data_IF_477869618614
#
_entry.id   IF_477869618614
#
_cell.length_a   1.000
_cell.length_b   1.000
_cell.length_c   1.000
_cell.angle_alpha   90.00
_cell.angle_beta   90.00
_cell.angle_gamma   90.00
#
_symmetry.space_group_name_H-M   'P 1'
#
loop_
_entity.id
_entity.type
_entity.pdbx_description
1 polymer ?
#
# COMPACT_ATOMS: atom_id res chain seq x y z
N UNK A 1 -3.47 -6.79 -3.85
CA UNK A 1 -2.12 -6.44 -2.89
C UNK A 1 -2.87 -6.17 -1.37
N UNK A 2 -2.57 -6.82 -0.09
CA UNK A 2 -3.02 -6.46 1.12
C UNK A 2 -2.03 -5.51 1.64
N UNK A 3 -2.91 -5.04 1.74
CA UNK A 3 -2.39 -3.83 3.32
C UNK A 3 -2.04 -4.36 4.66
N UNK A 4 -0.90 -4.33 5.09
CA UNK A 4 -0.70 -4.80 6.30
C UNK A 4 -0.06 -4.02 7.47
N UNK A 5 0.61 -2.88 6.78
CA UNK A 5 0.64 -1.56 7.78
C UNK A 5 0.99 -0.28 6.98
N UNK A 6 0.81 0.63 7.99
CA UNK A 6 0.32 2.14 7.14
C UNK A 6 1.52 2.88 8.42
N UNK A 7 2.23 3.59 7.51
CA UNK A 7 3.15 4.59 8.50
C UNK A 7 3.16 6.06 7.32
N UNK A 8 2.79 7.22 8.21
CA UNK A 8 2.60 8.43 8.15
C UNK A 8 4.01 9.48 8.56
N UNK A 9 5.08 9.60 7.62
CA UNK A 9 6.04 10.57 7.69
C UNK A 9 6.01 11.86 7.77
N UNK A 10 6.93 13.03 8.63
CA UNK A 10 6.74 14.09 8.85
C UNK A 10 6.90 14.55 7.45
N UNK A 11 7.08 14.38 6.41
CA UNK A 11 7.25 15.51 5.04
C UNK A 11 5.85 15.14 4.24
N UNK A 12 4.80 14.81 5.21
CA UNK A 12 3.36 14.04 4.56
C UNK A 12 3.38 13.08 3.54
N UNK A 13 4.42 12.09 2.99
CA UNK A 13 4.22 11.25 2.74
C UNK A 13 3.77 10.16 3.58
N UNK A 14 3.01 9.04 3.11
CA UNK A 14 2.53 7.65 3.65
C UNK A 14 3.11 6.59 3.15
N UNK A 15 3.73 5.97 3.45
CA UNK A 15 3.63 4.27 3.38
C UNK A 15 2.96 3.71 3.87
N UNK A 16 2.79 2.55 2.81
CA UNK A 16 1.86 1.21 3.07
C UNK A 16 2.80 -0.08 2.51
N UNK A 17 3.00 -0.37 3.77
CA UNK A 17 3.54 -2.01 3.80
C UNK A 17 2.49 -2.61 2.87
N UNK A 18 2.43 -3.86 2.06
CA UNK A 18 1.87 -4.24 1.48
C UNK A 18 2.66 -5.78 1.21
N UNK A 19 1.55 -6.82 1.59
CA UNK A 19 1.66 -8.00 1.01
C UNK A 19 0.89 -9.35 -0.12
N UNK A 20 1.83 -9.98 -0.30
CA UNK A 20 1.16 -10.81 -1.84
C UNK A 20 0.93 -9.93 -3.28
N UNK A 21 2.18 -9.66 -3.18
CA UNK A 21 2.21 -8.87 -4.44
C UNK A 21 2.86 -9.64 -5.63
N UNK A 22 2.56 -9.02 -7.20
CA UNK A 22 3.36 -9.81 -7.54
C UNK A 22 4.80 -8.96 -8.32
N UNK A 23 5.98 -9.29 -7.98
CA UNK A 23 7.30 -8.70 -8.12
C UNK A 23 7.59 -7.64 -9.15
N UNK A 24 6.95 -8.56 -10.39
CA UNK A 24 7.06 -8.28 -11.52
C UNK A 24 6.11 -6.94 -12.01
N UNK A 25 5.48 -6.69 -11.33
CA UNK A 25 4.29 -5.46 -11.20
C UNK A 25 5.02 -4.10 -11.52
N UNK A 26 4.63 -3.20 -11.83
CA UNK A 26 5.44 -1.67 -11.83
C UNK A 26 4.29 -0.92 -11.20
N UNK A 27 3.85 -0.50 -10.50
CA UNK A 27 2.84 0.64 -9.50
C UNK A 27 3.27 1.51 -9.48
N UNK A 28 4.51 2.42 -9.73
CA UNK A 28 4.60 3.56 -10.02
C UNK A 28 4.20 4.95 -10.62
N UNK A 29 3.49 5.86 -10.24
CA UNK A 29 2.76 6.55 -11.18
C UNK A 29 1.29 5.72 -11.59
N UNK A 30 0.70 4.57 -10.62
CA UNK A 30 -0.26 3.67 -11.28
C UNK A 30 -1.31 4.92 -10.01
N UNK A 31 -2.57 4.89 -10.42
CA UNK A 31 -3.60 4.77 -9.21
C UNK A 31 -4.18 3.62 -8.94
N UNK A 32 -4.03 3.05 -7.52
CA UNK A 32 -4.65 2.20 -6.61
C UNK A 32 -6.17 2.22 -5.66
N UNK A 33 -7.00 1.76 -6.24
CA UNK A 33 -8.26 1.80 -5.09
C UNK A 33 -7.85 0.97 -4.16
N UNK A 34 -8.04 1.54 -2.94
CA UNK A 34 -7.95 1.12 -1.26
C UNK A 34 -9.37 0.43 -1.46
N UNK A 35 -9.78 -0.96 -1.16
CA UNK A 35 -10.84 -1.64 -0.71
C UNK A 35 -11.12 -2.38 0.42
N UNK A 36 -12.26 -2.44 0.57
CA UNK A 36 -12.69 -3.60 1.57
C UNK A 36 -13.63 -4.42 1.26
N UNK A 37 -13.39 -5.46 1.26
CA UNK A 37 -14.55 -6.62 0.79
C UNK A 37 -14.74 -6.26 -1.11
N UNK A 38 -15.62 -5.47 -1.61
CA UNK A 38 -15.66 -4.60 -2.54
C UNK A 38 -16.40 -3.37 -3.00
N UNK A 39 -16.30 -2.38 -1.11
CA UNK A 39 -16.33 -1.27 -1.46
C UNK A 39 -14.93 -0.25 -1.55
N UNK A 40 -14.90 0.75 -2.59
CA UNK A 40 -13.80 1.45 -2.54
C UNK A 40 -14.03 2.88 -1.49
N UNK A 41 -13.36 2.47 -0.75
CA UNK A 41 -12.67 3.93 0.33
C UNK A 41 -12.16 4.73 -0.57
N UNK A 42 -11.12 5.18 -1.07
CA UNK A 42 -10.40 6.00 -1.83
C UNK A 42 -9.84 5.38 -3.10
N UNK A 43 -9.41 6.00 -3.65
CA UNK A 43 -7.95 6.16 -4.59
C UNK A 43 -6.68 6.68 -4.59
N UNK A 44 -5.90 6.02 -4.27
CA UNK A 44 -4.32 6.47 -3.98
C UNK A 44 -3.16 6.35 -5.27
N UNK A 45 -2.67 7.36 -5.49
CA UNK A 45 -1.62 7.57 -6.31
C UNK A 45 -0.24 7.24 -6.09
N UNK A 46 -0.03 6.29 -6.80
CA UNK A 46 1.67 5.78 -6.05
C UNK A 46 2.75 6.51 -6.49
N UNK A 47 3.40 7.25 -5.76
CA UNK A 47 4.19 7.74 -6.10
C UNK A 47 6.07 7.25 -6.02
N UNK A 48 5.80 6.17 -5.92
CA UNK A 48 7.63 5.35 -5.15
C UNK A 48 7.03 4.24 -4.40
N UNK A 49 8.31 3.49 -4.58
CA UNK A 49 7.94 2.46 -4.05
C UNK A 49 9.56 2.06 -2.93
N UNK A 50 9.59 1.76 -1.93
CA UNK A 50 10.81 1.30 -0.90
C UNK A 50 10.68 0.09 -0.67
N UNK A 51 11.94 -0.11 -0.71
CA UNK A 51 12.92 -1.77 -0.59
C UNK A 51 12.99 -1.58 0.71
N UNK A 52 12.55 -2.39 1.91
CA UNK A 52 12.44 -2.80 3.11
C UNK A 52 13.69 -3.74 3.07
N UNK A 53 14.69 -2.81 4.21
CA UNK A 53 15.88 -3.83 4.81
C UNK A 53 16.01 -5.07 4.94
N UNK A 54 14.54 -5.65 5.02
CA UNK A 54 14.58 -6.58 5.49
C UNK A 54 14.41 -7.75 4.83
N UNK A 55 14.47 -7.72 3.39
CA UNK A 55 13.84 -8.49 2.25
C UNK A 55 14.40 -9.13 2.16
N UNK A 56 15.54 -9.78 2.58
CA UNK A 56 15.96 -11.50 3.14
C UNK A 56 15.00 -12.56 3.29
N UNK A 57 13.94 -11.95 3.62
CA UNK A 57 13.24 -13.38 4.47
C UNK A 57 11.61 -13.41 3.79
N UNK A 58 11.08 -12.47 3.17
CA UNK A 58 9.79 -12.02 2.98
C UNK A 58 9.60 -11.77 1.43
N UNK A 59 9.91 -12.82 0.54
CA UNK A 59 9.81 -12.45 -1.25
C UNK A 59 8.66 -11.70 -1.64
N UNK A 60 7.57 -11.49 -1.20
CA UNK A 60 6.14 -10.97 -1.27
C UNK A 60 5.67 -9.60 -0.46
N UNK A 61 6.67 -9.19 -0.44
CA UNK A 61 6.48 -7.89 0.60
C UNK A 61 7.27 -6.41 -0.23
N UNK A 62 5.78 -5.17 -0.45
CA UNK A 62 6.29 -4.16 -1.11
C UNK A 62 6.15 -3.03 -0.05
N UNK A 63 7.13 -1.72 0.15
CA UNK A 63 6.40 -0.69 0.56
C UNK A 63 6.21 -0.11 -0.20
N UNK A 64 4.75 0.63 -0.43
CA UNK A 64 4.35 1.38 -1.58
C UNK A 64 4.24 3.09 -0.84
N UNK A 65 4.63 4.19 -1.65
CA UNK A 65 4.76 5.66 -1.17
C UNK A 65 3.70 6.61 -1.61
N UNK A 66 2.88 7.08 -1.22
CA UNK A 66 1.96 8.06 -1.68
C UNK A 66 1.73 9.31 -0.92
N UNK A 67 1.86 10.57 -1.51
CA UNK A 67 1.98 11.59 -0.98
C UNK A 67 0.20 12.31 -0.98
N UNK A 68 -1.15 11.40 -1.21
CA UNK A 68 -2.00 10.98 -0.79
C UNK A 68 -2.50 10.82 0.96
N UNK A 69 -3.51 11.83 1.33
CA UNK A 69 -3.73 11.86 2.68
C UNK A 69 -4.58 10.41 2.85
N UNK A 70 -3.81 8.72 3.14
CA UNK A 70 -4.63 7.82 3.32
C UNK A 70 -5.47 7.78 4.63
N UNK A 71 -6.90 7.55 3.97
CA UNK A 71 -8.34 7.44 4.84
C UNK A 71 -8.04 5.83 5.62
N UNK A 72 -6.90 5.44 5.97
CA UNK A 72 -6.83 4.34 6.99
C UNK A 72 -6.40 4.43 8.19
N UNK A 73 -6.41 3.69 9.36
CA UNK A 73 -6.01 3.65 10.18
C UNK A 73 -4.73 2.31 10.25
N UNK A 74 -3.64 2.91 11.32
CA UNK A 74 -2.81 1.59 11.50
C UNK A 74 -3.64 0.40 11.79
N UNK A 75 -4.67 0.55 13.09
CA UNK A 75 -5.43 -0.73 13.31
C UNK A 75 -6.09 -1.64 12.17
N UNK A 76 -6.71 -0.53 11.29
CA UNK A 76 -7.28 -0.92 10.23
C UNK A 76 -6.81 -1.48 9.14
N UNK A 77 -5.02 -1.24 8.73
CA UNK A 77 -4.37 -1.43 7.53
C UNK A 77 -3.84 -3.02 8.42
N UNK A 78 -3.56 -3.03 10.10
CA UNK A 78 -2.99 -4.21 10.65
C UNK A 78 -4.16 -5.57 10.57
N UNK A 79 -5.44 -5.15 10.69
CA UNK A 79 -6.73 -5.92 10.42
C UNK A 79 -6.76 -7.27 9.36
N UNK A 80 -5.93 -7.24 8.24
CA UNK A 80 -5.81 -7.47 7.36
C UNK A 80 -6.79 -7.53 6.27
N UNK A 81 -8.05 -7.05 6.06
CA UNK A 81 -9.12 -6.62 5.37
C UNK A 81 -9.22 -5.67 4.07
N UNK A 82 -7.91 -5.13 4.62
CA UNK A 82 -8.34 -4.16 3.43
C UNK A 82 -7.00 -4.26 2.16
N UNK A 83 -7.44 -4.01 0.91
CA UNK A 83 -6.25 -4.08 0.02
C UNK A 83 -6.20 -3.18 -1.13
N UNK A 84 -4.66 -2.95 -2.02
CA UNK A 84 -5.25 -2.21 -3.06
C UNK A 84 -5.03 -2.98 -4.46
N UNK A 85 -5.88 -2.38 -5.58
CA UNK A 85 -6.22 -3.26 -6.25
C UNK A 85 -6.36 -2.17 -7.67
N UNK A 86 -6.08 -2.62 -8.84
CA UNK A 86 -5.63 -1.39 -9.72
C UNK A 86 -6.91 -0.75 -9.84
N UNK A 87 -6.85 0.68 -10.04
CA UNK A 87 -8.06 1.39 -10.30
C UNK A 87 -8.22 1.26 -11.74
N UNK A 88 -10.03 0.46 -12.18
CA UNK A 88 -10.31 0.71 -13.60
C UNK A 88 -10.99 1.72 -13.65
#
# INVERSE_FOLDING_TARGET
>A
MNVTEKFELADGITILACSGYDPTLDVIGMKLSLVREDEVRQTLTISGENKMLNQKFKIDQKALETNDKVLLSSEEAQSGQWQLIGSQ
#
